data_IF_942802819210
#
_entry.id   IF_942802819210
#
_cell.length_a   1.000
_cell.length_b   1.000
_cell.length_c   1.000
_cell.angle_alpha   90.00
_cell.angle_beta   90.00
_cell.angle_gamma   90.00
#
_symmetry.space_group_name_H-M   'P 1'
#
loop_
_entity.id
_entity.type
_entity.pdbx_description
1 polymer ?
#
# COMPACT_ATOMS: atom_id res chain seq x y z
N UNK A 1 0.59 -1.71 -19.90
CA UNK A 1 1.59 -1.10 -19.70
C UNK A 1 1.53 -0.36 -18.43
N UNK A 2 2.44 -0.10 -17.79
CA UNK A 2 2.27 0.72 -16.40
C UNK A 2 1.84 2.37 -16.99
N UNK A 3 0.91 2.75 -15.81
CA UNK A 3 0.36 4.12 -16.14
C UNK A 3 1.02 4.98 -14.87
N UNK A 4 1.61 5.56 -15.29
CA UNK A 4 1.95 6.51 -14.34
C UNK A 4 1.64 7.39 -13.83
N UNK A 5 1.52 7.82 -12.29
CA UNK A 5 0.72 9.02 -11.26
C UNK A 5 1.52 8.43 -10.10
N UNK A 6 1.24 9.22 -9.15
CA UNK A 6 1.96 9.55 -7.77
C UNK A 6 0.61 8.87 -7.28
N UNK A 7 0.87 8.12 -6.04
CA UNK A 7 0.20 6.67 -5.41
C UNK A 7 -0.70 6.12 -6.47
N UNK A 8 -0.97 5.48 -7.53
CA UNK A 8 -1.90 4.75 -8.48
C UNK A 8 -2.88 5.96 -8.79
N UNK A 9 -3.19 7.09 -8.25
CA UNK A 9 -4.68 7.57 -8.75
C UNK A 9 -4.83 7.64 -10.78
N UNK A 10 -4.17 7.88 -11.27
CA UNK A 10 -4.10 7.50 -12.78
C UNK A 10 -4.26 5.97 -13.20
N UNK A 11 -4.03 5.11 -12.06
CA UNK A 11 -3.89 3.94 -12.46
C UNK A 11 -5.63 3.74 -11.96
N UNK A 12 -6.03 4.16 -11.23
CA UNK A 12 -7.20 3.98 -11.03
C UNK A 12 -8.62 4.46 -12.04
N UNK A 13 -8.11 5.78 -12.19
CA UNK A 13 -8.67 6.42 -13.51
C UNK A 13 -8.94 5.28 -14.37
N UNK A 14 -7.58 5.06 -15.14
CA UNK A 14 -8.00 4.28 -16.27
C UNK A 14 -8.65 3.32 -16.05
N UNK A 15 -8.28 2.24 -14.88
CA UNK A 15 -9.27 1.00 -14.40
C UNK A 15 -10.83 1.43 -14.88
N UNK A 16 -11.39 2.56 -14.44
CA UNK A 16 -12.63 2.79 -14.14
C UNK A 16 -12.90 2.85 -15.68
N UNK A 17 -12.42 3.39 -16.62
CA UNK A 17 -12.87 3.50 -17.80
C UNK A 17 -12.91 2.17 -19.08
N UNK A 18 -11.91 1.58 -18.48
CA UNK A 18 -11.49 0.38 -19.18
C UNK A 18 -12.45 -0.26 -18.86
N UNK A 19 -13.32 -0.37 -17.31
CA UNK A 19 -14.56 -1.75 -16.83
C UNK A 19 -15.98 -1.09 -17.80
N UNK A 20 -15.50 0.11 -17.81
CA UNK A 20 -16.96 0.72 -18.99
C UNK A 20 -17.01 0.59 -20.11
N UNK A 21 -16.00 0.54 -20.71
CA UNK A 21 -15.59 -0.02 -22.01
C UNK A 21 -15.51 -1.37 -22.27
N UNK A 22 -16.13 -2.18 -21.30
CA UNK A 22 -15.82 -3.62 -21.44
C UNK A 22 -14.65 -4.27 -21.66
N UNK A 23 -13.46 -3.59 -21.29
CA UNK A 23 -12.28 -4.14 -21.29
C UNK A 23 -11.47 -3.85 -19.85
N UNK A 24 -12.19 -4.73 -19.32
CA UNK A 24 -11.02 -4.81 -17.97
C UNK A 24 -9.87 -5.88 -18.00
N UNK A 25 -8.83 -5.63 -17.24
CA UNK A 25 -7.28 -5.62 -17.26
C UNK A 25 -8.35 -7.31 -16.24
N UNK A 26 -7.01 -8.18 -16.70
CA UNK A 26 -7.22 -9.55 -16.08
C UNK A 26 -6.68 -9.60 -14.28
N UNK A 27 -6.33 -8.95 -13.85
CA UNK A 27 -5.79 -7.88 -12.49
C UNK A 27 -5.05 -6.78 -12.53
N UNK A 28 -5.93 -6.41 -11.54
CA UNK A 28 -4.81 -4.94 -11.03
C UNK A 28 -4.29 -4.70 -10.11
N UNK A 29 -3.65 -3.54 -9.55
CA UNK A 29 -3.54 -3.61 -8.08
C UNK A 29 -4.30 -2.27 -7.50
N UNK A 30 -3.93 -2.90 -6.18
CA UNK A 30 -5.64 -2.39 -5.65
C UNK A 30 -4.70 -2.04 -4.30
N UNK A 31 -5.14 -1.07 -3.38
CA UNK A 31 -4.75 -0.58 -2.04
C UNK A 31 -5.83 -0.56 -0.99
N UNK A 32 -5.55 -0.99 0.62
CA UNK A 32 -6.26 -1.04 1.60
C UNK A 32 -8.01 -1.27 0.49
N UNK A 33 -8.88 -0.33 1.27
CA UNK A 33 -9.94 -0.57 0.61
C UNK A 33 -10.70 -0.42 -0.71
N UNK A 34 -10.02 -0.66 -1.53
CA UNK A 34 -10.47 -0.56 -3.18
C UNK A 34 -10.82 -1.81 -3.28
N UNK A 35 -10.33 -3.21 -3.06
CA UNK A 35 -10.88 -3.91 -3.31
C UNK A 35 -12.29 -4.53 -2.57
N UNK A 36 -12.55 -3.84 -1.44
CA UNK A 36 -14.03 -3.96 -1.04
C UNK A 36 -15.05 -2.96 -1.81
N UNK A 37 -14.57 -1.87 -2.65
CA UNK A 37 -15.17 -0.84 -2.86
C UNK A 37 -15.68 -1.42 -4.48
N UNK A 38 -14.55 -2.16 -5.09
CA UNK A 38 -14.54 -2.85 -6.36
C UNK A 38 -15.82 -4.23 -6.23
N UNK A 39 -15.76 -4.59 -5.47
CA UNK A 39 -16.37 -6.07 -4.69
C UNK A 39 -18.20 -5.70 -4.97
N UNK A 40 -18.26 -4.18 -4.38
CA UNK A 40 -19.70 -3.64 -4.68
C UNK A 40 -20.21 -3.21 -5.71
N UNK A 41 -19.20 -2.73 -6.74
CA UNK A 41 -19.62 -2.80 -7.76
C UNK A 41 -19.66 -3.91 -8.68
N UNK A 42 -19.64 -5.07 -8.10
CA UNK A 42 -19.95 -6.58 -8.70
C UNK A 42 -18.66 -7.06 -9.97
N UNK A 43 -17.53 -6.29 -10.12
CA UNK A 43 -16.80 -6.52 -11.30
C UNK A 43 -15.28 -7.48 -10.80
N UNK A 44 -15.45 -7.85 -9.51
CA UNK A 44 -14.18 -8.68 -9.15
C UNK A 44 -15.14 -10.25 -8.94
N UNK A 45 -14.24 -10.66 -9.59
CA UNK A 45 -13.83 -12.45 -9.48
C UNK A 45 -13.72 -13.21 -8.06
N UNK A 46 -15.05 -13.81 -7.66
CA UNK A 46 -15.02 -14.34 -6.45
C UNK A 46 -13.53 -15.48 -6.79
N UNK A 47 -12.62 -15.52 -5.83
CA UNK A 47 -11.09 -16.49 -5.38
C UNK A 47 -11.28 -17.52 -4.58
N UNK A 48 -12.37 -17.17 -3.52
CA UNK A 48 -12.53 -18.48 -2.56
C UNK A 48 -11.99 -19.40 -2.74
N UNK A 49 -12.57 -20.45 -3.75
CA UNK A 49 -12.01 -21.71 -4.06
C UNK A 49 -10.64 -21.85 -4.20
N UNK A 50 -10.00 -20.47 -4.88
CA UNK A 50 -8.66 -20.34 -5.24
C UNK A 50 -7.76 -20.61 -3.88
N UNK A 51 -8.27 -19.45 -3.15
CA UNK A 51 -6.93 -19.02 -1.51
C UNK A 51 -7.18 -20.32 -0.55
N UNK A 52 -9.03 -21.13 -0.66
CA UNK A 52 -8.78 -22.09 0.09
C UNK A 52 -7.93 -23.49 -0.31
N UNK A 53 -8.13 -23.83 -2.02
CA UNK A 53 -7.04 -24.61 -2.15
C UNK A 53 -5.85 -24.42 -1.71
N UNK A 54 -5.32 -23.01 -1.76
CA UNK A 54 -3.93 -22.90 -1.99
C UNK A 54 -3.06 -22.64 0.04
N UNK A 55 -4.47 -22.48 0.52
CA UNK A 55 -4.09 -22.21 2.05
C UNK A 55 -4.13 -20.94 2.27
N UNK A 56 -4.50 -20.18 1.29
CA UNK A 56 -4.62 -18.54 1.41
C UNK A 56 -5.07 -18.14 3.60
N UNK A 57 -6.02 -18.81 3.60
CA UNK A 57 -6.24 -18.45 5.31
C UNK A 57 -5.41 -18.57 6.16
N UNK A 58 -4.46 -19.50 6.04
CA UNK A 58 -3.34 -19.77 7.17
C UNK A 58 -2.23 -18.72 6.86
N UNK A 59 -2.05 -18.07 5.37
CA UNK A 59 -0.86 -17.22 5.44
C UNK A 59 -1.08 -15.88 5.61
N UNK A 60 -2.32 -15.20 5.70
CA UNK A 60 -2.89 -13.73 5.87
C UNK A 60 -3.01 -13.75 7.47
N UNK A 61 -2.50 -12.61 8.03
CA UNK A 61 -2.99 -12.58 9.56
C UNK A 61 -4.30 -11.73 9.71
N UNK A 62 -4.88 -12.09 10.79
CA UNK A 62 -6.22 -12.09 10.47
C UNK A 62 -7.23 -10.65 10.21
N UNK A 63 -6.24 -9.39 10.70
CA UNK A 63 -6.74 -8.00 10.18
C UNK A 63 -6.49 -7.52 9.00
N UNK A 64 -5.68 -7.92 7.97
CA UNK A 64 -5.59 -7.73 6.64
C UNK A 64 -6.62 -9.29 5.91
N UNK A 65 -6.95 -10.10 6.63
CA UNK A 65 -8.01 -11.37 6.24
C UNK A 65 -9.34 -10.60 5.53
N UNK A 66 -9.58 -9.38 6.41
CA UNK A 66 -10.95 -8.55 6.24
C UNK A 66 -11.00 -7.70 5.23
N UNK A 67 -9.43 -7.30 4.56
CA UNK A 67 -9.58 -6.79 2.88
C UNK A 67 -10.00 -7.31 2.18
N UNK A 68 -8.88 -8.74 2.55
CA UNK A 68 -8.84 -9.57 0.87
C UNK A 68 -10.04 -10.20 1.11
N UNK A 69 -10.94 -10.72 2.11
CA UNK A 69 -12.10 -11.26 2.22
C UNK A 69 -13.59 -10.60 2.34
N UNK A 70 -13.85 -9.74 2.07
CA UNK A 70 -14.92 -8.54 2.44
C UNK A 70 -15.60 -9.41 2.78
N UNK A 71 -16.96 -9.40 3.69
CA UNK A 71 -18.30 -10.49 3.67
C UNK A 71 -17.87 -11.95 3.71
N UNK A 72 -16.35 -12.34 3.69
CA UNK A 72 -16.25 -14.08 4.19
C UNK A 72 -15.97 -14.31 2.26
N UNK A 73 -16.08 -13.21 1.05
CA UNK A 73 -15.89 -13.59 -0.22
C UNK A 73 -14.42 -13.02 0.09
N UNK A 74 -13.05 -14.27 -0.97
CA UNK A 74 -11.64 -13.82 -1.26
C UNK A 74 -12.24 -13.00 -2.71
N UNK A 75 -11.60 -11.75 -2.60
CA UNK A 75 -12.50 -10.64 -3.91
C UNK A 75 -10.23 -10.36 -4.15
N UNK A 76 -9.11 -10.87 -3.49
CA UNK A 76 -7.67 -10.18 -3.84
C UNK A 76 -7.02 -11.22 -3.17
N UNK A 77 -5.85 -11.15 -3.97
CA UNK A 77 -4.72 -11.78 -3.78
C UNK A 77 -3.55 -11.02 -3.14
N UNK A 78 -3.28 -10.59 -1.71
CA UNK A 78 -2.28 -10.05 -0.80
C UNK A 78 -0.72 -10.38 -1.20
N UNK A 79 -0.42 -9.33 -1.77
CA UNK A 79 1.16 -9.37 -2.46
C UNK A 79 2.42 -8.85 -1.58
N UNK A 80 2.14 -7.64 -0.66
CA UNK A 80 2.93 -7.46 0.12
C UNK A 80 2.91 -6.80 1.48
N UNK A 81 3.49 -5.95 2.60
CA UNK A 81 2.71 -5.72 3.69
C UNK A 81 3.54 -4.46 3.50
N UNK A 82 3.49 -2.95 2.90
CA UNK A 82 4.06 -1.62 3.62
C UNK A 82 3.57 -1.11 5.03
N UNK A 83 4.19 -0.68 5.27
CA UNK A 83 4.35 0.82 6.39
C UNK A 83 4.92 1.95 6.15
N UNK A 84 3.80 2.89 6.46
CA UNK A 84 3.74 4.00 6.14
C UNK A 84 4.17 5.64 6.76
N UNK A 85 4.86 4.73 8.62
CA UNK A 85 5.19 5.64 9.55
C UNK A 85 6.79 5.03 9.92
N UNK A 86 7.46 5.44 8.77
CA UNK A 86 8.68 5.00 8.83
C UNK A 86 9.35 7.01 8.30
N UNK A 87 10.20 6.65 9.09
CA UNK A 87 11.50 8.07 8.69
C UNK A 87 12.44 7.28 8.51
N UNK A 88 13.13 7.85 6.88
CA UNK A 88 14.37 7.90 6.48
C UNK A 88 15.47 8.61 6.75
N UNK A 89 16.56 8.52 7.36
CA UNK A 89 17.53 9.33 7.24
C UNK A 89 19.09 8.62 6.81
N UNK A 90 19.62 9.56 6.50
CA UNK A 90 21.24 9.57 5.71
C UNK A 90 21.99 9.53 7.07
N UNK A 91 22.83 8.19 7.17
CA UNK A 91 23.40 8.26 8.65
C UNK A 91 24.88 9.03 8.16
N UNK A 92 25.34 9.23 7.24
CA UNK A 92 26.93 10.17 6.98
C UNK A 92 25.97 11.60 7.50
N UNK A 93 25.27 11.88 7.05
CA UNK A 93 24.77 13.69 7.34
C UNK A 93 24.40 13.48 8.90
N UNK A 94 23.51 12.48 9.54
CA UNK A 94 23.82 12.71 11.21
C UNK A 94 24.77 12.19 12.15
N UNK A 95 25.55 11.59 11.73
CA UNK A 95 27.05 11.64 12.03
C UNK A 95 27.81 13.00 12.00
N UNK A 96 27.72 13.61 10.52
CA UNK A 96 28.42 14.67 10.94
C UNK A 96 28.32 15.66 11.49
N UNK A 97 26.44 15.52 12.17
CA UNK A 97 25.72 16.41 12.40
C UNK A 97 25.88 16.69 14.09
N UNK A 98 26.69 15.16 14.36
CA UNK A 98 26.17 15.25 15.62
C UNK A 98 24.83 14.75 16.25
N UNK A 99 23.96 14.01 14.83
CA UNK A 99 22.45 14.04 15.55
C UNK A 99 22.38 12.08 16.25
N UNK A 100 21.92 12.04 16.98
CA UNK A 100 21.76 10.52 17.38
C UNK A 100 20.56 10.32 16.97
N UNK A 101 19.59 8.91 16.74
CA UNK A 101 18.69 8.50 16.08
C UNK A 101 17.22 9.33 16.82
N UNK A 102 16.44 10.13 16.13
CA UNK A 102 15.33 10.48 17.04
C UNK A 102 14.42 9.73 17.78
N UNK A 103 13.40 10.16 18.71
CA UNK A 103 12.59 9.29 19.16
C UNK A 103 11.12 10.03 19.75
N UNK A 104 11.42 11.31 19.75
CA UNK A 104 10.06 12.13 19.49
C UNK A 104 10.34 13.05 18.51
N UNK A 105 8.96 13.63 18.36
CA UNK A 105 8.88 14.25 17.03
C UNK A 105 9.58 15.65 17.54
N UNK A 106 9.43 16.18 18.64
CA UNK A 106 10.44 17.17 18.67
C UNK A 106 11.65 17.12 18.50
N UNK A 107 12.65 15.97 19.05
CA UNK A 107 13.68 15.71 18.76
C UNK A 107 13.98 15.79 16.87
N UNK A 108 13.03 14.87 16.16
CA UNK A 108 12.95 15.31 14.68
C UNK A 108 12.84 16.60 14.41
N UNK A 109 12.27 17.56 14.74
CA UNK A 109 12.48 18.36 14.07
C UNK A 109 13.70 19.60 14.40
N UNK A 110 13.90 19.35 15.66
CA UNK A 110 15.52 20.12 16.14
C UNK A 110 16.74 18.84 15.41
N UNK A 111 16.31 17.98 14.88
CA UNK A 111 17.67 16.86 14.01
C UNK A 111 17.54 17.97 12.45
N UNK A 112 16.48 18.79 12.07
CA UNK A 112 16.27 18.89 10.65
C UNK A 112 17.23 20.64 11.34
N UNK A 113 16.87 21.15 11.81
CA UNK A 113 17.64 22.42 12.41
C UNK A 113 19.55 22.05 12.42
N UNK A 114 19.77 21.17 12.78
CA UNK A 114 20.86 21.04 12.93
C UNK A 114 21.42 20.89 11.84
N UNK A 115 20.82 19.81 11.05
CA UNK A 115 21.35 19.57 9.32
C UNK A 115 21.09 20.99 8.96
N UNK A 116 20.15 21.67 8.70
CA UNK A 116 20.23 23.11 8.12
C UNK A 116 21.82 23.86 8.46
N UNK A 117 21.88 24.23 9.67
CA UNK A 117 23.06 24.85 10.28
C UNK A 117 24.35 24.25 9.48
N UNK A 118 24.42 23.06 9.43
CA UNK A 118 25.60 22.01 8.76
C UNK A 118 25.63 22.10 7.60
N UNK A 119 24.77 22.63 7.01
CA UNK A 119 24.74 22.93 5.25
C UNK A 119 24.38 21.36 4.76
N UNK A 120 23.71 20.76 5.33
CA UNK A 120 23.20 19.72 4.47
C UNK A 120 21.79 19.47 4.65
#
# INVERSE_FOLDING_TARGET
>A
AAIGGANGVNAEQSLRARIVAGNPPGAMQMLGYDASTWAKEGVLRDLTDLETANGGADLIPPDYKRLAAPDGKWVEVPINLHRSNWIWANKKAFDAAGIGIPKTWDELIASGEKLRKAGI
#
